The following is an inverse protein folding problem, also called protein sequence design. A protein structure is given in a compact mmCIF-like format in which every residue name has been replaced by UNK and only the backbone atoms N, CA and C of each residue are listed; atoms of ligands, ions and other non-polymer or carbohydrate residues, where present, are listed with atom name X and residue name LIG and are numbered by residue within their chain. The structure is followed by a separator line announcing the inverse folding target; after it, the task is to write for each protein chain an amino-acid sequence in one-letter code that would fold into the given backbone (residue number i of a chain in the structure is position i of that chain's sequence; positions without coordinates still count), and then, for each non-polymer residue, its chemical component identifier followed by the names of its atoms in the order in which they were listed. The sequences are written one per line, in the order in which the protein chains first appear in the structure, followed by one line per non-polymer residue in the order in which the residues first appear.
data_IF_727199530401
#
_entry.id   IF_727199530401
#
_cell.length_a   1.000
_cell.length_b   1.000
_cell.length_c   1.000
_cell.angle_alpha   90.00
_cell.angle_beta   90.00
_cell.angle_gamma   90.00
#
_symmetry.space_group_name_H-M   'P 1'
#
loop_
_entity.id
_entity.type
_entity.pdbx_description
1 polymer ?
#
# COMPACT_ATOMS: atom_id res chain seq x y z
N UNK A 1 28.29 74.70 -8.69
CA UNK A 1 27.85 73.93 -8.31
C UNK A 1 26.45 73.70 -7.52
N UNK A 2 25.76 72.44 -7.83
CA UNK A 2 25.40 71.88 -6.77
C UNK A 2 24.07 72.77 -6.41
N UNK A 3 22.42 72.57 -6.49
CA UNK A 3 22.20 70.94 -6.47
C UNK A 3 20.25 71.14 -6.65
N UNK A 4 19.85 69.82 -7.56
CA UNK A 4 18.69 69.10 -7.22
C UNK A 4 17.52 70.05 -7.33
N UNK A 5 16.63 69.78 -8.41
CA UNK A 5 14.91 69.70 -8.73
C UNK A 5 14.63 68.32 -8.52
N UNK A 6 14.03 67.95 -7.25
CA UNK A 6 12.95 66.84 -7.15
C UNK A 6 11.71 67.56 -7.62
N UNK A 7 11.76 66.66 -8.64
CA UNK A 7 10.07 66.52 -8.65
C UNK A 7 9.53 65.02 -8.33
N UNK A 8 8.20 65.64 -8.10
CA UNK A 8 7.10 64.27 -7.90
C UNK A 8 7.24 63.20 -8.83
N UNK A 9 7.48 62.15 -8.27
CA UNK A 9 6.80 61.03 -9.07
C UNK A 9 5.70 60.40 -8.58
N UNK A 10 4.53 60.25 -8.40
CA UNK A 10 3.60 59.31 -8.04
C UNK A 10 3.41 57.98 -8.37
N UNK A 11 3.92 57.16 -7.54
CA UNK A 11 3.72 55.81 -8.14
C UNK A 11 2.38 55.31 -7.89
N UNK A 12 1.70 55.14 -9.16
CA UNK A 12 -0.14 54.10 -9.62
C UNK A 12 0.87 52.72 -9.16
N UNK A 13 0.28 52.35 -8.08
CA UNK A 13 0.08 50.81 -8.43
C UNK A 13 -0.78 50.14 -8.85
N UNK A 14 -0.38 49.38 -10.56
CA UNK A 14 -0.97 49.06 -11.11
C UNK A 14 -1.35 47.23 -10.39
N UNK A 15 -2.57 47.31 -9.60
CA UNK A 15 -3.01 45.44 -9.61
C UNK A 15 -3.28 45.05 -10.79
N UNK A 16 -2.61 44.94 -11.48
CA UNK A 16 -2.79 43.64 -11.87
C UNK A 16 -2.91 42.40 -11.46
N UNK A 17 -3.77 41.85 -10.89
CA UNK A 17 -3.97 40.48 -10.21
C UNK A 17 -3.52 39.29 -11.21
N UNK A 18 -2.37 38.88 -11.03
CA UNK A 18 -2.36 37.91 -11.73
C UNK A 18 -2.06 36.43 -10.98
N UNK A 19 -3.65 35.84 -11.38
CA UNK A 19 -3.77 34.74 -11.28
C UNK A 19 -3.03 33.88 -11.96
N UNK A 20 -1.69 33.56 -11.12
CA UNK A 20 -0.55 32.43 -11.56
C UNK A 20 -2.01 31.48 -10.83
N UNK A 21 -2.81 30.58 -11.99
CA UNK A 21 -2.34 29.46 -11.77
C UNK A 21 -1.03 29.03 -12.69
N UNK A 22 -0.33 28.23 -11.82
CA UNK A 22 1.01 27.19 -11.52
C UNK A 22 0.48 26.34 -12.61
N UNK A 23 0.22 26.53 -13.60
CA UNK A 23 0.13 24.84 -14.34
C UNK A 23 0.88 24.41 -14.40
N UNK A 24 1.17 23.22 -13.56
CA UNK A 24 1.69 22.27 -13.15
C UNK A 24 2.52 21.54 -14.28
N UNK A 25 3.95 21.80 -14.67
CA UNK A 25 4.91 21.15 -15.55
C UNK A 25 4.10 19.44 -15.99
N UNK A 26 3.49 19.68 -16.96
CA UNK A 26 3.57 17.74 -17.31
C UNK A 26 4.67 17.30 -16.90
N UNK A 27 4.60 16.47 -16.05
CA UNK A 27 5.77 15.44 -15.74
C UNK A 27 6.21 14.47 -16.83
N UNK A 28 7.30 14.82 -17.81
CA UNK A 28 7.83 14.00 -18.57
C UNK A 28 8.12 12.72 -17.92
N UNK A 29 7.43 11.65 -18.23
CA UNK A 29 8.09 10.07 -17.90
C UNK A 29 8.78 9.26 -18.86
N UNK A 30 9.92 8.99 -18.46
CA UNK A 30 10.69 8.27 -19.18
C UNK A 30 10.46 6.75 -18.75
N UNK A 31 9.38 6.25 -19.29
CA UNK A 31 8.84 4.26 -19.49
C UNK A 31 9.95 4.01 -19.69
N UNK A 32 10.88 3.89 -20.24
CA UNK A 32 11.88 3.05 -20.99
C UNK A 32 12.38 2.61 -20.20
N UNK A 33 13.23 3.80 -19.55
CA UNK A 33 14.12 3.73 -18.65
C UNK A 33 13.51 2.94 -17.37
N UNK A 34 12.76 3.12 -16.60
CA UNK A 34 11.52 2.34 -15.47
C UNK A 34 11.44 0.91 -15.84
N UNK A 35 10.79 1.14 -17.44
CA UNK A 35 10.77 -0.79 -17.15
C UNK A 35 11.87 -1.65 -17.62
N UNK A 36 13.43 -0.54 -18.18
CA UNK A 36 14.72 -1.14 -17.90
C UNK A 36 15.05 -1.66 -16.42
N UNK A 37 14.93 -0.83 -15.87
CA UNK A 37 15.41 -0.65 -14.11
C UNK A 37 14.42 -1.93 -13.68
N UNK A 38 13.41 -1.97 -13.98
CA UNK A 38 11.89 -3.51 -13.38
C UNK A 38 13.02 -4.52 -13.63
N UNK A 39 13.36 -4.75 -15.26
CA UNK A 39 13.99 -5.81 -15.12
C UNK A 39 15.45 -6.13 -14.29
N UNK A 40 15.87 -5.35 -14.45
CA UNK A 40 17.35 -5.33 -13.74
C UNK A 40 17.30 -5.44 -12.32
N UNK A 41 16.16 -5.35 -11.79
CA UNK A 41 16.05 -5.19 -9.78
C UNK A 41 14.90 -6.81 -10.05
N UNK A 42 14.81 -7.45 -11.14
CA UNK A 42 14.28 -8.64 -11.11
C UNK A 42 12.63 -8.29 -10.74
N UNK A 43 11.94 -7.40 -10.57
CA UNK A 43 10.55 -7.03 -10.90
C UNK A 43 9.71 -7.75 -11.99
N UNK A 44 10.54 -7.57 -13.36
CA UNK A 44 9.92 -7.75 -14.47
C UNK A 44 10.81 -8.83 -15.17
N UNK A 45 9.89 -9.89 -16.02
CA UNK A 45 10.61 -10.63 -16.89
C UNK A 45 10.11 -10.02 -18.05
N UNK A 46 10.90 -9.76 -19.17
CA UNK A 46 11.10 -9.36 -20.46
C UNK A 46 10.09 -10.41 -21.29
N UNK A 47 10.13 -11.47 -20.89
CA UNK A 47 9.54 -13.00 -21.50
C UNK A 47 8.39 -13.20 -21.25
N UNK A 48 7.55 -12.55 -19.70
CA UNK A 48 6.61 -12.74 -19.04
C UNK A 48 5.72 -11.58 -19.68
N UNK A 49 6.01 -10.44 -19.60
CA UNK A 49 5.48 -9.19 -19.67
C UNK A 49 5.91 -8.37 -20.72
N UNK A 50 5.70 -8.04 -21.83
CA UNK A 50 6.71 -7.19 -22.74
C UNK A 50 6.43 -5.51 -22.30
N UNK A 51 7.33 -4.75 -23.55
CA UNK A 51 7.31 -3.08 -23.50
C UNK A 51 6.05 -3.07 -23.05
N UNK A 52 5.50 -3.06 -24.74
CA UNK A 52 4.17 -2.29 -24.80
C UNK A 52 2.75 -2.83 -23.78
N UNK A 53 3.14 -4.06 -23.38
CA UNK A 53 1.71 -4.74 -22.46
C UNK A 53 2.19 -3.70 -21.20
N UNK A 54 3.26 -3.36 -20.42
CA UNK A 54 3.18 -2.57 -19.46
C UNK A 54 3.15 -1.15 -19.72
N UNK A 55 3.72 -0.77 -20.63
CA UNK A 55 3.24 0.97 -21.26
C UNK A 55 1.57 1.00 -21.04
N UNK A 56 0.94 0.08 -21.96
CA UNK A 56 -0.28 0.40 -21.83
C UNK A 56 -0.95 0.00 -20.02
N UNK A 57 -0.42 -1.01 -19.39
CA UNK A 57 -0.90 -1.11 -17.82
C UNK A 57 -0.64 0.66 -17.34
N UNK A 58 0.61 1.05 -17.59
CA UNK A 58 1.01 2.23 -16.80
C UNK A 58 -0.13 3.50 -17.43
N UNK A 59 0.09 3.16 -18.55
CA UNK A 59 -0.86 4.70 -18.88
C UNK A 59 -2.46 4.21 -18.80
N UNK A 60 -2.80 3.06 -18.90
CA UNK A 60 -4.47 3.27 -18.52
C UNK A 60 -4.93 2.83 -17.33
N UNK A 61 -3.82 2.02 -16.76
CA UNK A 61 -4.64 1.42 -14.97
C UNK A 61 -3.75 2.32 -14.31
N UNK A 62 -2.60 1.89 -14.40
CA UNK A 62 -1.36 3.41 -13.02
C UNK A 62 -1.68 4.47 -12.74
N UNK A 63 -1.18 5.31 -13.79
CA UNK A 63 -1.72 6.51 -14.04
C UNK A 63 -2.57 7.22 -13.50
N UNK A 64 -4.13 6.56 -13.94
CA UNK A 64 -5.24 7.23 -13.30
C UNK A 64 -5.75 6.52 -12.09
N UNK A 65 -4.86 5.73 -11.20
CA UNK A 65 -4.53 5.72 -9.90
C UNK A 65 -3.84 6.98 -8.97
N UNK A 66 -2.55 7.01 -9.62
CA UNK A 66 -2.02 8.18 -9.34
C UNK A 66 -2.77 8.94 -9.01
N UNK A 67 -3.28 9.57 -10.01
CA UNK A 67 -3.93 10.99 -10.22
C UNK A 67 -5.32 11.05 -9.63
N UNK A 68 -5.33 10.03 -9.54
CA UNK A 68 -6.90 9.83 -8.03
C UNK A 68 -6.03 10.05 -6.84
N UNK A 69 -5.05 9.25 -6.26
CA UNK A 69 -4.24 9.96 -5.10
C UNK A 69 -4.16 10.93 -4.87
N UNK A 70 -3.15 12.07 -5.97
CA UNK A 70 -3.43 12.91 -6.06
C UNK A 70 -4.58 14.14 -5.55
N UNK A 71 -6.16 14.00 -6.16
CA UNK A 71 -7.08 14.69 -6.57
C UNK A 71 -8.26 14.57 -4.93
N UNK A 72 -7.94 12.99 -4.22
CA UNK A 72 -8.50 12.59 -2.86
C UNK A 72 -7.23 13.36 -1.74
N UNK A 73 -6.11 14.18 -1.89
CA UNK A 73 -5.46 14.70 -1.31
C UNK A 73 -4.58 13.68 -0.32
N UNK A 74 -4.93 12.00 -0.16
CA UNK A 74 -3.97 10.54 0.24
C UNK A 74 -2.39 10.68 0.71
N UNK A 75 -1.84 11.69 -0.57
CA UNK A 75 -0.33 11.72 -0.42
C UNK A 75 0.02 13.07 0.21
N UNK A 76 0.23 12.46 1.86
CA UNK A 76 0.90 13.89 2.76
C UNK A 76 1.79 14.51 2.47
N UNK A 77 2.62 14.13 1.54
CA UNK A 77 4.18 14.81 1.00
C UNK A 77 4.03 14.72 -0.42
N UNK A 78 5.22 15.45 -1.38
CA UNK A 78 5.15 15.02 -2.57
C UNK A 78 5.59 13.62 -2.98
N UNK A 79 4.86 13.70 -3.93
CA UNK A 79 5.48 11.98 -4.83
C UNK A 79 5.58 12.21 -6.05
N UNK A 80 6.12 11.66 -6.70
CA UNK A 80 6.49 12.08 -7.98
C UNK A 80 5.88 10.72 -8.76
N UNK A 81 5.65 10.50 -10.24
CA UNK A 81 5.09 9.62 -11.10
C UNK A 81 6.15 8.29 -11.13
N UNK A 82 7.60 8.57 -11.27
CA UNK A 82 8.43 7.78 -11.34
C UNK A 82 8.45 7.22 -9.59
N UNK A 83 8.70 7.65 -8.67
CA UNK A 83 8.99 7.33 -7.38
C UNK A 83 7.90 6.67 -6.96
N UNK A 84 6.35 6.91 -6.99
CA UNK A 84 5.07 6.24 -6.84
C UNK A 84 5.24 5.00 -7.40
N UNK A 85 5.59 4.74 -8.45
CA UNK A 85 5.64 3.28 -9.38
C UNK A 85 6.52 2.46 -9.06
N UNK A 86 7.82 2.99 -8.59
CA UNK A 86 8.84 2.03 -8.10
C UNK A 86 8.40 1.72 -6.31
N UNK A 87 8.04 2.52 -5.60
CA UNK A 87 7.02 2.04 -4.48
C UNK A 87 5.91 0.91 -4.64
N UNK A 88 5.70 1.18 -6.03
CA UNK A 88 4.38 0.03 -6.08
C UNK A 88 5.20 -1.02 -6.52
N UNK A 89 6.29 -1.64 -7.11
CA UNK A 89 6.59 -2.65 -7.37
C UNK A 89 6.68 -2.63 -8.62
N UNK A 90 6.90 -1.21 -9.61
CA UNK A 90 6.37 -1.34 -10.89
C UNK A 90 4.87 -2.11 -11.36
N UNK A 91 3.99 -1.90 -10.16
CA UNK A 91 3.08 -2.26 -10.53
C UNK A 91 2.53 -3.85 -10.76
N UNK A 92 3.77 -4.77 -10.05
CA UNK A 92 3.63 -6.37 -10.00
C UNK A 92 3.53 -6.52 -8.82
N UNK A 93 2.81 -7.49 -8.75
CA UNK A 93 2.36 -8.22 -7.92
C UNK A 93 3.94 -9.16 -7.14
N UNK A 94 4.27 -8.95 -5.73
CA UNK A 94 5.09 -9.76 -5.52
C UNK A 94 5.43 -11.19 -5.29
N UNK A 95 6.40 -11.42 -5.77
CA UNK A 95 7.23 -12.66 -5.85
C UNK A 95 7.60 -13.47 -4.74
N UNK A 96 6.30 -14.42 -4.65
CA UNK A 96 6.04 -15.37 -3.27
C UNK A 96 7.08 -16.52 -3.15
N UNK A 97 7.59 -16.98 -2.84
CA UNK A 97 8.21 -18.20 -2.81
C UNK A 97 7.09 -19.28 -2.60
N UNK A 98 7.28 -20.43 -3.43
CA UNK A 98 5.52 -21.32 -3.81
C UNK A 98 5.80 -22.40 -2.23
N UNK A 99 5.70 -22.80 -1.56
CA UNK A 99 5.51 -23.88 -0.40
C UNK A 99 4.24 -24.43 -0.37
N UNK A 100 4.00 -25.57 -0.19
CA UNK A 100 3.00 -25.72 0.41
C UNK A 100 2.67 -26.53 1.54
N UNK A 101 2.25 -26.09 2.85
CA UNK A 101 1.96 -26.41 3.60
C UNK A 101 0.79 -26.86 4.19
N UNK A 102 0.95 -28.67 4.37
CA UNK A 102 -0.20 -29.51 4.86
C UNK A 102 -0.72 -28.92 6.47
N UNK A 103 -1.74 -28.72 6.34
CA UNK A 103 -2.31 -28.99 7.79
C UNK A 103 -3.85 -28.52 7.39
N UNK A 104 -4.47 -29.52 8.67
CA UNK A 104 -5.82 -29.59 8.58
C UNK A 104 -6.61 -29.52 10.16
N UNK A 105 -7.69 -28.23 10.45
CA UNK A 105 -8.94 -28.22 10.96
C UNK A 105 -9.59 -26.65 10.94
N UNK A 106 -10.57 -25.95 10.74
CA UNK A 106 -11.11 -24.94 10.36
C UNK A 106 -11.90 -24.52 11.78
N UNK A 107 -12.03 -22.91 11.25
CA UNK A 107 -13.09 -22.08 11.09
C UNK A 107 -12.69 -20.86 10.28
N UNK A 108 -13.41 -20.80 9.04
CA UNK A 108 -13.01 -19.41 8.23
C UNK A 108 -12.37 -20.15 6.71
N UNK A 109 -13.34 -20.81 6.26
CA UNK A 109 -13.03 -21.28 4.93
C UNK A 109 -13.60 -21.00 3.37
N UNK A 110 -12.94 -20.49 2.61
CA UNK A 110 -13.17 -20.04 1.36
C UNK A 110 -12.71 -20.70 0.41
N UNK A 111 -13.51 -21.27 -0.95
CA UNK A 111 -13.26 -22.16 -2.18
C UNK A 111 -12.13 -23.19 -1.46
N UNK A 112 -12.29 -23.79 -0.55
CA UNK A 112 -11.20 -24.98 0.14
C UNK A 112 -10.25 -24.80 0.71
N UNK A 113 -10.07 -23.37 1.05
CA UNK A 113 -8.71 -22.89 1.32
C UNK A 113 -8.89 -22.22 3.13
N UNK A 114 -8.14 -22.78 4.10
CA UNK A 114 -8.40 -22.67 5.53
C UNK A 114 -7.73 -21.15 6.24
N UNK A 115 -8.32 -20.68 5.90
CA UNK A 115 -7.58 -19.21 7.07
C UNK A 115 -7.24 -19.62 8.07
N UNK A 116 -5.91 -18.72 8.52
CA UNK A 116 -5.03 -18.51 9.68
C UNK A 116 -4.81 -17.18 10.19
N UNK A 117 -4.66 -16.82 11.67
CA UNK A 117 -4.55 -15.93 12.24
C UNK A 117 -2.80 -15.54 11.53
N UNK A 118 -3.08 -14.15 10.89
CA UNK A 118 -1.65 -13.72 10.74
C UNK A 118 -1.39 -14.06 9.35
N UNK A 119 -2.32 -14.41 8.73
CA UNK A 119 -2.37 -14.46 6.76
C UNK A 119 -2.42 -13.01 6.26
N UNK A 120 -1.51 -13.06 5.08
CA UNK A 120 -1.40 -11.35 4.65
C UNK A 120 -2.05 -11.91 3.24
N UNK A 121 -3.24 -11.14 3.17
CA UNK A 121 -3.95 -10.55 1.69
C UNK A 121 -3.10 -9.38 1.02
N UNK A 122 -2.88 -9.84 -0.21
CA UNK A 122 -2.86 -9.35 -1.58
C UNK A 122 -3.08 -9.38 -2.65
N UNK A 123 -4.12 -7.78 -3.01
CA UNK A 123 -5.05 -8.02 -3.97
C UNK A 123 -4.81 -7.04 -5.22
N UNK A 124 -5.14 -7.35 -6.19
CA UNK A 124 -5.45 -6.16 -7.42
C UNK A 124 -6.70 -6.10 -7.51
N UNK A 125 -7.75 -5.95 -7.10
CA UNK A 125 -9.54 -5.97 -6.68
C UNK A 125 -9.83 -4.17 -6.75
N UNK A 126 -8.69 -3.20 -5.87
CA UNK A 126 -8.98 -2.22 -5.62
C UNK A 126 -7.61 -1.66 -5.75
N UNK A 127 -7.78 -0.88 -6.60
CA UNK A 127 -6.43 0.20 -6.67
C UNK A 127 -7.07 1.16 -6.36
N UNK A 128 -7.41 2.46 -5.90
CA UNK A 128 -7.68 3.44 -5.59
C UNK A 128 -7.20 4.76 -4.79
N UNK A 129 -6.89 5.74 -4.91
CA UNK A 129 -6.53 6.92 -3.54
C UNK A 129 -4.68 6.97 -3.71
N UNK A 130 -4.62 6.39 -4.96
CA UNK A 130 -2.91 6.25 -4.78
C UNK A 130 -2.19 4.92 -4.27
N UNK A 131 -2.69 3.78 -4.55
CA UNK A 131 -1.99 2.93 -4.33
C UNK A 131 -2.60 1.71 -5.27
N UNK A 132 -1.65 0.94 -5.99
CA UNK A 132 -1.81 -0.19 -6.77
C UNK A 132 -2.03 -1.24 -5.69
N UNK A 133 -3.26 -2.27 -5.75
CA UNK A 133 -3.66 -3.05 -5.23
C UNK A 133 -3.93 -2.62 -3.35
N UNK A 134 -4.63 -3.53 -2.89
CA UNK A 134 -4.89 -3.57 -1.65
C UNK A 134 -4.03 -4.78 -0.67
N UNK A 135 -3.60 -4.12 0.59
CA UNK A 135 -3.09 -5.51 1.32
C UNK A 135 -4.03 -5.62 2.73
N UNK A 136 -3.91 -6.66 3.42
CA UNK A 136 -4.99 -7.10 4.73
C UNK A 136 -4.29 -8.05 5.21
N UNK A 137 -4.92 -8.44 6.65
CA UNK A 137 -3.84 -9.32 7.57
C UNK A 137 -5.62 -9.97 8.17
N UNK A 138 -5.11 -11.16 8.28
CA UNK A 138 -6.13 -12.19 8.93
C UNK A 138 -5.75 -11.57 10.81
N UNK A 139 -6.53 -10.74 11.43
CA UNK A 139 -6.08 -10.25 12.72
C UNK A 139 -6.50 -11.70 14.12
N UNK A 140 -7.17 -12.56 13.12
CA UNK A 140 -7.48 -14.19 13.63
C UNK A 140 -8.14 -15.04 12.75
N UNK A 141 -9.01 -16.34 13.17
CA UNK A 141 -9.07 -17.21 12.44
C UNK A 141 -10.58 -17.38 11.03
N UNK A 142 -10.97 -15.90 11.40
CA UNK A 142 -12.29 -15.61 10.83
C UNK A 142 -12.85 -13.95 10.53
N UNK A 143 -11.13 -13.41 10.60
CA UNK A 143 -11.68 -11.89 10.52
C UNK A 143 -11.03 -11.60 9.64
N UNK A 144 -10.22 -10.49 8.81
CA UNK A 144 -9.73 -9.90 7.93
C UNK A 144 -9.74 -8.13 8.50
N UNK A 145 -8.58 -7.78 8.91
CA UNK A 145 -8.47 -6.12 9.11
C UNK A 145 -7.51 -5.91 7.80
N UNK A 146 -8.54 -4.39 7.91
CA UNK A 146 -7.97 -3.50 6.57
C UNK A 146 -8.22 -1.80 6.56
N UNK A 147 -7.50 -1.27 5.60
CA UNK A 147 -7.51 0.40 5.07
C UNK A 147 -8.65 0.36 4.10
N UNK A 148 -9.85 -0.14 4.40
CA UNK A 148 -10.21 0.02 2.66
C UNK A 148 -10.45 1.43 1.46
N UNK A 149 -9.90 2.38 2.17
CA UNK A 149 -9.65 3.64 1.26
C UNK A 149 -9.97 4.99 1.76
N UNK A 150 -9.68 5.62 0.99
CA UNK A 150 -10.00 7.35 1.58
C UNK A 150 -11.15 7.82 2.04
N UNK A 151 -11.51 8.24 2.97
CA UNK A 151 -12.57 8.92 3.68
C UNK A 151 -13.01 7.01 4.67
N UNK A 152 -12.59 6.23 4.80
CA UNK A 152 -13.06 5.50 5.39
C UNK A 152 -11.94 5.09 6.61
N UNK A 153 -11.90 4.78 7.68
CA UNK A 153 -11.39 4.10 8.64
C UNK A 153 -10.83 2.86 8.56
N UNK A 154 -10.18 2.08 9.26
CA UNK A 154 -9.74 0.60 9.82
C UNK A 154 -11.38 -0.24 9.68
N UNK A 155 -11.16 -1.25 9.26
CA UNK A 155 -12.32 -2.27 8.96
C UNK A 155 -11.87 -3.37 9.46
N UNK A 156 -12.92 -4.42 10.17
CA UNK A 156 -12.32 -5.61 10.30
C UNK A 156 -13.67 -6.21 9.83
N UNK A 157 -13.81 -7.05 8.82
CA UNK A 157 -14.47 -8.24 8.05
C UNK A 157 -14.67 -10.06 8.32
N UNK A 158 -15.65 -10.32 8.42
CA UNK A 158 -15.61 -11.70 8.31
C UNK A 158 -15.26 -12.62 6.87
N UNK A 159 -13.99 -13.39 6.98
CA UNK A 159 -12.93 -14.08 5.89
C UNK A 159 -14.19 -13.61 4.88
N UNK A 160 -15.36 -14.10 4.67
CA UNK A 160 -16.18 -14.67 3.93
C UNK A 160 -16.79 -13.36 2.84
N UNK A 161 -16.88 -11.83 3.85
CA UNK A 161 -17.48 -10.80 3.34
C UNK A 161 -16.15 -10.17 2.80
N UNK A 162 -14.76 -10.07 3.11
CA UNK A 162 -13.46 -9.52 2.89
C UNK A 162 -13.86 -10.59 1.55
N UNK A 163 -13.83 -11.76 1.38
CA UNK A 163 -13.41 -12.45 0.19
C UNK A 163 -14.29 -11.95 -0.86
N UNK A 164 -15.57 -12.12 -0.70
CA UNK A 164 -16.60 -11.84 -1.25
C UNK A 164 -16.63 -10.16 -1.96
N UNK A 165 -16.22 -9.61 -0.95
CA UNK A 165 -15.97 -8.20 -1.44
C UNK A 165 -14.43 -7.98 -2.40
N UNK A 166 -13.70 -8.70 -1.95
CA UNK A 166 -12.89 -8.50 -2.94
C UNK A 166 -12.23 -9.72 -4.78
N UNK A 167 -13.53 -10.23 -4.21
CA UNK A 167 -13.40 -11.70 -5.66
C UNK A 167 -14.23 -10.99 -6.91
N UNK A 168 -13.25 -10.44 -7.56
CA UNK A 168 -14.22 -10.04 -9.03
C UNK A 168 -13.97 -10.63 -10.39
N UNK A 169 -14.38 -10.89 -11.32
CA UNK A 169 -13.72 -11.10 -12.93
C UNK A 169 -12.72 -10.59 -13.09
N UNK A 170 -11.64 -10.84 -13.29
CA UNK A 170 -10.19 -10.64 -13.75
C UNK A 170 -9.37 -9.80 -12.53
N UNK A 171 -10.21 -10.01 -11.42
CA UNK A 171 -9.32 -9.63 -9.78
C UNK A 171 -8.56 -10.71 -9.72
N UNK A 172 -7.52 -11.01 -8.76
CA UNK A 172 -6.90 -12.11 -8.24
C UNK A 172 -6.48 -11.63 -6.57
N UNK A 173 -6.57 -12.16 -5.63
CA UNK A 173 -6.22 -12.34 -4.04
C UNK A 173 -5.02 -13.30 -4.10
N UNK A 174 -4.11 -13.15 -3.78
CA UNK A 174 -2.84 -13.92 -3.12
C UNK A 174 -2.36 -14.13 -1.58
N UNK A 175 -2.85 -15.38 -1.26
CA UNK A 175 -2.76 -15.19 0.50
C UNK A 175 -1.25 -15.56 0.84
N UNK A 176 -0.28 -15.37 1.67
CA UNK A 176 0.80 -15.47 2.12
C UNK A 176 0.98 -15.83 3.41
N UNK A 177 1.66 -16.91 3.84
CA UNK A 177 1.79 -17.39 5.14
C UNK A 177 2.92 -17.20 5.72
N UNK A 178 3.48 -16.82 7.04
CA UNK A 178 4.50 -17.00 7.72
C UNK A 178 4.47 -18.56 8.03
N UNK A 179 5.90 -19.21 8.26
CA UNK A 179 6.40 -20.95 8.58
C UNK A 179 5.81 -20.90 10.14
N UNK A 180 6.43 -20.14 10.73
CA UNK A 180 6.13 -20.07 11.89
C UNK A 180 4.33 -19.57 12.46
N UNK A 181 3.53 -20.18 12.88
CA UNK A 181 2.48 -19.97 12.95
C UNK A 181 2.00 -19.48 14.79
N UNK A 182 2.95 -19.88 15.50
CA UNK A 182 2.91 -18.90 17.02
C UNK A 182 2.92 -17.82 16.56
N UNK A 183 4.20 -17.14 16.04
CA UNK A 183 4.50 -15.73 15.81
C UNK A 183 3.41 -15.29 14.75
N UNK A 184 2.60 -15.98 13.87
CA UNK A 184 1.88 -15.40 13.31
C UNK A 184 0.25 -15.20 14.09
N UNK A 185 0.13 -16.03 14.99
CA UNK A 185 -1.10 -15.59 16.09
C UNK A 185 -0.90 -14.39 17.15
N UNK A 186 0.73 -14.00 17.37
CA UNK A 186 1.17 -13.23 18.35
C UNK A 186 1.15 -11.98 17.07
N UNK A 187 1.53 -11.67 16.31
CA UNK A 187 1.21 -10.93 14.73
C UNK A 187 -0.38 -10.17 14.99
N UNK A 188 -1.32 -11.31 14.64
CA UNK A 188 -2.94 -11.46 14.72
C UNK A 188 -3.54 -10.53 15.77
N UNK A 189 -2.86 -11.09 17.05
CA UNK A 189 -3.45 -10.24 18.19
C UNK A 189 -2.97 -9.31 18.49
N UNK A 190 -1.35 -8.72 18.00
CA UNK A 190 -1.06 -7.94 18.27
C UNK A 190 -2.26 -6.58 17.19
N UNK A 191 -2.21 -6.98 15.95
CA UNK A 191 -2.97 -6.22 15.24
C UNK A 191 -4.34 -6.07 15.88
N UNK A 192 -5.27 -7.34 16.28
CA UNK A 192 -6.50 -6.94 16.61
C UNK A 192 -6.55 -5.73 17.89
N UNK A 193 -5.72 -6.23 18.87
CA UNK A 193 -5.41 -5.43 19.88
C UNK A 193 -5.04 -3.57 19.57
N UNK A 194 -4.60 -3.56 18.46
CA UNK A 194 -3.73 -1.77 18.35
C UNK A 194 -4.62 -1.11 17.63
N UNK A 195 -5.17 -2.03 16.10
CA UNK A 195 -6.40 -1.19 15.36
C UNK A 195 -7.52 -1.70 15.23
N UNK A 196 -7.82 -2.06 16.00
CA UNK A 196 -9.29 -2.85 16.38
C UNK A 196 -10.11 -2.51 17.12
N UNK A 197 -9.52 -3.11 18.17
CA UNK A 197 -10.23 -3.33 19.79
C UNK A 197 -9.12 -3.37 20.36
N UNK A 198 -9.20 -2.59 21.54
CA UNK A 198 -7.70 -2.47 22.57
C UNK A 198 -7.80 -3.75 23.29
N UNK A 199 -8.69 -4.46 23.88
CA UNK A 199 -8.94 -5.38 24.62
C UNK A 199 -9.09 -6.95 23.89
N UNK A 200 -9.08 -6.70 22.76
CA UNK A 200 -9.68 -7.98 22.03
C UNK A 200 -10.77 -8.28 21.82
N UNK A 201 -11.78 -7.85 21.78
CA UNK A 201 -13.22 -7.58 21.88
C UNK A 201 -13.61 -7.72 20.46
N UNK A 202 -15.10 -8.35 20.06
CA UNK A 202 -15.84 -8.16 18.53
C UNK A 202 -16.02 -6.77 18.50
N UNK A 203 -16.13 -5.48 19.62
CA UNK A 203 -15.96 -3.93 19.79
C UNK A 203 -15.42 -3.67 19.38
N UNK A 204 -15.36 -2.29 18.14
CA UNK A 204 -14.32 -1.63 17.82
C UNK A 204 -14.37 -0.58 18.83
N UNK A 205 -13.36 -0.24 18.91
CA UNK A 205 -12.84 1.12 19.74
C UNK A 205 -11.16 1.57 19.29
N UNK A 206 -11.06 1.32 18.45
CA UNK A 206 -9.76 2.22 17.64
C UNK A 206 -10.08 2.18 16.21
N UNK A 207 -10.13 3.57 16.00
CA UNK A 207 -10.42 4.32 14.81
C UNK A 207 -8.94 5.09 14.10
N UNK A 208 -8.95 5.06 12.96
CA UNK A 208 -7.41 5.20 11.88
C UNK A 208 -8.21 6.18 11.41
N UNK A 209 -7.57 7.08 10.79
CA UNK A 209 -7.20 7.71 9.03
C UNK A 209 -7.00 7.15 8.13
N UNK A 210 -7.40 7.62 7.30
CA UNK A 210 -6.54 7.08 5.99
C UNK A 210 -5.56 7.98 5.27
N UNK A 211 -4.47 7.68 5.72
CA UNK A 211 -3.48 8.61 4.76
C UNK A 211 -2.11 8.23 4.48
N UNK A 212 -1.21 8.74 3.60
CA UNK A 212 -0.10 8.09 3.22
C UNK A 212 1.05 8.80 3.47
N UNK A 213 2.14 8.50 4.23
CA UNK A 213 3.24 9.19 4.40
C UNK A 213 4.51 8.74 4.63
N UNK A 214 5.43 9.15 4.84
CA UNK A 214 6.70 8.29 5.06
C UNK A 214 6.88 8.29 6.43
N UNK A 215 6.30 8.41 7.43
CA UNK A 215 6.30 8.67 8.62
C UNK A 215 5.10 6.97 9.37
N UNK A 216 6.23 6.08 8.74
CA UNK A 216 5.81 4.76 8.32
C UNK A 216 5.67 3.84 9.73
N UNK A 217 6.50 4.15 11.10
CA UNK A 217 6.16 3.95 12.15
C UNK A 217 5.01 4.79 13.40
N UNK A 218 4.84 5.88 12.45
CA UNK A 218 3.40 6.60 13.16
C UNK A 218 2.33 5.65 13.01
N UNK A 219 1.34 5.52 13.96
CA UNK A 219 0.17 4.74 13.81
C UNK A 219 -0.76 5.16 12.87
N UNK A 220 -1.04 6.74 13.38
CA UNK A 220 -2.33 7.33 12.52
C UNK A 220 -1.08 8.42 11.98
N UNK A 221 -1.81 9.23 10.49
CA UNK A 221 -2.42 8.15 10.06
C UNK A 221 -1.99 7.07 9.13
N UNK A 222 -2.67 5.88 9.06
CA UNK A 222 -2.08 4.71 8.27
C UNK A 222 -2.75 4.20 6.44
N UNK A 223 -2.38 3.26 6.19
CA UNK A 223 -3.06 2.88 4.86
C UNK A 223 -2.60 1.13 4.97
N UNK A 224 -3.54 0.57 3.74
CA UNK A 224 -3.46 -1.10 3.66
C UNK A 224 -2.37 -1.54 4.09
N UNK A 225 -1.36 -1.19 3.33
CA UNK A 225 0.09 -2.34 3.59
C UNK A 225 0.89 -1.59 4.70
N UNK A 226 0.80 -0.06 5.20
CA UNK A 226 1.51 0.54 6.53
C UNK A 226 0.87 -0.48 7.89
N UNK A 227 -0.83 -1.05 7.70
CA UNK A 227 -1.03 -1.37 8.68
C UNK A 227 -0.55 -2.96 8.78
N UNK A 228 -0.54 -3.32 7.98
CA UNK A 228 0.08 -4.92 8.18
C UNK A 228 1.42 -4.76 8.15
N UNK A 229 2.16 -4.34 7.72
CA UNK A 229 3.65 -3.98 7.62
C UNK A 229 3.87 -3.54 9.37
N UNK A 230 2.91 -2.36 10.12
CA UNK A 230 3.42 -2.38 11.21
C UNK A 230 2.92 -3.16 12.52
N UNK A 231 2.02 -4.21 12.22
CA UNK A 231 1.18 -5.42 12.68
C UNK A 231 2.56 -6.30 13.00
N UNK A 232 3.20 -7.10 11.91
CA UNK A 232 4.43 -7.67 11.99
C UNK A 232 5.44 -7.15 12.38
N UNK A 233 6.21 -5.91 12.01
CA UNK A 233 7.37 -4.70 12.72
C UNK A 233 6.68 -5.39 14.66
N UNK A 234 5.44 -4.39 14.93
CA UNK A 234 5.56 -4.51 16.43
C UNK A 234 5.06 -5.43 17.12
N UNK A 235 4.42 -6.48 16.39
CA UNK A 235 3.35 -7.87 17.05
C UNK A 235 4.69 -8.93 17.03
N UNK A 236 5.28 -8.80 16.65
CA UNK A 236 6.65 -9.94 16.74
C UNK A 236 7.66 -9.86 17.66
N UNK A 237 7.37 -8.82 18.54
CA UNK A 237 8.03 -8.21 19.83
C UNK A 237 9.45 -8.46 19.54
N UNK A 238 10.09 -9.07 20.13
CA UNK A 238 12.02 -8.57 19.68
C UNK A 238 12.53 -9.53 18.72
N UNK A 239 11.94 -10.24 17.57
CA UNK A 239 11.89 -11.28 16.48
C UNK A 239 11.94 -9.84 15.26
N UNK A 240 13.62 -10.61 14.47
CA UNK A 240 13.36 -9.71 13.60
C UNK A 240 12.63 -9.87 12.41
N UNK A 241 11.39 -9.94 12.47
CA UNK A 241 10.56 -9.93 10.87
C UNK A 241 10.60 -9.56 9.95
N UNK A 242 10.58 -7.69 10.59
CA UNK A 242 10.65 -7.12 9.14
C UNK A 242 12.07 -6.11 9.07
N UNK A 243 12.61 -6.07 8.39
CA UNK A 243 13.57 -4.90 8.29
C UNK A 243 12.78 -3.59 8.60
N UNK A 244 14.05 -2.98 8.87
CA UNK A 244 14.04 -1.33 9.85
C UNK A 244 14.09 -0.70 8.25
N UNK A 245 13.39 -0.04 7.74
CA UNK A 245 13.03 0.23 6.19
C UNK A 245 12.12 1.71 6.38
N UNK A 246 12.48 3.15 5.73
CA UNK A 246 11.96 4.44 5.98
C UNK A 246 10.98 4.26 5.01
N UNK A 247 10.22 5.14 4.96
CA UNK A 247 9.24 5.98 3.47
C UNK A 247 7.93 4.79 3.58
N UNK A 248 7.34 4.79 2.13
CA UNK A 248 6.31 4.30 1.73
C UNK A 248 6.05 2.64 1.90
N UNK A 249 5.46 1.99 2.54
CA UNK A 249 5.45 0.35 2.23
C UNK A 249 4.00 -0.32 1.63
N UNK A 250 4.35 -0.13 0.15
CA UNK A 250 2.75 -0.29 -0.65
C UNK A 250 2.76 -1.69 -0.91
N UNK A 251 1.24 -2.15 -0.75
CA UNK A 251 0.97 -3.80 -1.01
C UNK A 251 1.56 -4.46 -1.76
N UNK A 252 2.14 -4.07 -2.63
CA UNK A 252 3.06 -4.81 -3.70
C UNK A 252 4.18 -5.19 -3.45
N UNK A 253 5.07 -3.98 -2.43
CA UNK A 253 6.84 -3.60 -1.94
C UNK A 253 6.17 -4.79 -0.86
N UNK A 254 5.15 -4.85 0.06
CA UNK A 254 5.29 -5.31 1.15
C UNK A 254 5.61 -6.29 1.61
N UNK A 255 5.85 -7.81 0.95
CA UNK A 255 6.78 -9.24 0.96
C UNK A 255 8.09 -8.77 1.60
N UNK A 256 8.78 -8.00 0.44
CA UNK A 256 9.97 -7.52 0.52
C UNK A 256 10.87 -6.75 1.50
N UNK A 257 10.21 -6.48 2.04
CA UNK A 257 10.09 -6.04 3.80
C UNK A 257 10.60 -6.91 4.95
N UNK A 258 9.93 -7.99 4.84
CA UNK A 258 10.48 -9.24 5.27
C UNK A 258 11.59 -9.67 5.50
N UNK A 259 12.58 -10.07 6.58
CA UNK A 259 13.94 -10.57 6.87
C UNK A 259 13.89 -12.12 5.80
N UNK A 260 14.77 -12.80 5.51
CA UNK A 260 15.23 -14.04 4.58
C UNK A 260 14.78 -14.92 5.23
N UNK A 261 14.78 -14.83 6.69
CA UNK A 261 14.49 -15.96 7.92
C UNK A 261 12.81 -15.76 8.15
N UNK A 262 12.29 -14.36 8.06
CA UNK A 262 10.47 -15.05 8.13
C UNK A 262 9.96 -14.73 6.63
N UNK A 263 10.19 -14.77 5.40
CA UNK A 263 9.70 -14.00 4.08
C UNK A 263 8.95 -15.30 4.34
N UNK A 264 7.35 -14.71 4.59
CA UNK A 264 6.12 -15.59 4.49
C UNK A 264 6.31 -16.41 2.65
N UNK A 265 5.48 -17.10 2.44
CA UNK A 265 5.57 -18.11 1.79
C UNK A 265 3.87 -17.91 0.70
N UNK A 266 4.07 -17.89 -0.08
CA UNK A 266 2.36 -18.16 -0.85
C UNK A 266 1.66 -18.96 -0.44
N UNK A 267 0.79 -18.88 -0.21
CA UNK A 267 -0.34 -20.53 0.08
C UNK A 267 -1.39 -20.71 -0.74
N UNK A 268 -1.92 -19.76 -1.25
CA UNK A 268 -2.91 -19.82 -1.92
C UNK A 268 -2.92 -18.20 -3.21
N UNK A 269 -3.90 -18.73 -4.48
CA UNK A 269 -4.06 -17.72 -5.45
C UNK A 269 -5.77 -18.01 -5.46
N UNK A 270 -6.56 -16.54 -5.64
CA UNK A 270 -7.84 -16.98 -6.14
C UNK A 270 -7.89 -16.17 -7.46
#
# INVERSE_FOLDING_TARGET
MKKLLISFIAILFFICGFNLKAFAAEEVIDYQSLYNQAIQEGVLDQNSVSYNEWLKQNKEEFMPIYQDGLKQGVFLEPLSYNEWLKLNNYGQAPMGDTEFFDDVTPKGSWGGFTLKAGDIFITNATSSAGIVGHAAIANGDNYILHMPGAGQGNQQLSTSNWMQKYTASGKWIKVYRLKDQTLARDVARYADRNFYSTTGSATKNVYLDYGIDTHLYQKNPTYCSKLVFQAFYFGSGSRNVMQAVSGIVTPYGLIDTFTSAYRPSLVKTY
#
